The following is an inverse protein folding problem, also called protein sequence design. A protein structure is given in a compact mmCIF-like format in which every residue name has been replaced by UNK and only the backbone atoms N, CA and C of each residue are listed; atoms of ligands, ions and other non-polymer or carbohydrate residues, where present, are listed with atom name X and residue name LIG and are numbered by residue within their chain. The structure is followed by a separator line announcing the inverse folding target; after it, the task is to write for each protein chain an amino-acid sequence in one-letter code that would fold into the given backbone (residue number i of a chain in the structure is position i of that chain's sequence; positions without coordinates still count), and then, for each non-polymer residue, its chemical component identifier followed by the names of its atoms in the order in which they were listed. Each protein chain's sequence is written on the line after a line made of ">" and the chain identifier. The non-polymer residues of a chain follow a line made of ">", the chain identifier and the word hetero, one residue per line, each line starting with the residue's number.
data_IF_996438414702
#
_entry.id   IF_996438414702
#
_cell.length_a   1.000
_cell.length_b   1.000
_cell.length_c   1.000
_cell.angle_alpha   90.00
_cell.angle_beta   90.00
_cell.angle_gamma   90.00
#
_symmetry.space_group_name_H-M   'P 1'
#
loop_
_entity.id
_entity.type
_entity.pdbx_description
1 polymer ?
#
# COMPACT_ATOMS: atom_id res chain seq x y z
N UNK A 1 27.17 -6.52 -0.95
CA UNK A 1 26.73 -7.41 0.32
C UNK A 1 26.19 -6.35 1.21
N UNK A 2 26.08 -5.64 2.24
CA UNK A 2 25.62 -4.88 3.13
C UNK A 2 24.21 -4.35 2.53
N UNK A 3 24.23 -3.37 1.26
CA UNK A 3 23.26 -2.70 0.38
C UNK A 3 21.88 -3.89 0.57
N UNK A 4 22.28 -4.81 -0.66
CA UNK A 4 21.62 -5.33 -0.46
C UNK A 4 20.56 -6.45 0.69
N UNK A 5 21.28 -6.75 1.98
CA UNK A 5 20.73 -6.99 3.05
C UNK A 5 19.35 -5.86 3.43
N UNK A 6 20.36 -4.29 3.64
CA UNK A 6 19.12 -2.84 4.18
C UNK A 6 18.20 -2.43 3.12
N UNK A 7 18.36 -3.36 2.14
CA UNK A 7 17.37 -3.10 1.33
C UNK A 7 16.09 -3.86 1.77
N UNK A 8 16.33 -5.44 1.74
CA UNK A 8 15.51 -6.21 2.19
C UNK A 8 14.68 -6.06 3.59
N UNK A 9 15.35 -5.18 4.40
CA UNK A 9 15.01 -5.29 5.67
C UNK A 9 14.17 -4.26 5.44
N UNK A 10 14.50 -3.46 4.49
CA UNK A 10 13.57 -1.56 4.25
C UNK A 10 11.79 -1.74 3.66
N UNK A 11 12.18 -3.71 2.59
CA UNK A 11 11.12 -3.78 1.63
C UNK A 11 10.19 -4.49 3.26
N UNK A 12 10.76 -5.72 4.26
CA UNK A 12 10.26 -6.76 4.98
C UNK A 12 9.42 -5.46 5.94
N UNK A 13 10.10 -4.36 6.70
CA UNK A 13 9.30 -3.42 7.19
C UNK A 13 8.26 -2.89 6.64
N UNK A 14 8.15 -2.73 5.46
CA UNK A 14 7.01 -2.15 4.77
C UNK A 14 6.06 -2.80 4.65
N UNK A 15 6.40 -4.06 4.17
CA UNK A 15 5.02 -5.05 3.98
C UNK A 15 4.35 -5.59 5.17
N UNK A 16 5.13 -5.52 6.42
CA UNK A 16 4.38 -5.85 7.71
C UNK A 16 3.89 -4.63 8.08
N UNK A 17 4.05 -3.12 7.65
CA UNK A 17 3.08 -2.32 7.89
C UNK A 17 1.99 -2.46 7.37
N UNK A 18 1.73 -2.15 6.26
CA UNK A 18 0.82 -2.63 5.20
C UNK A 18 -0.04 -3.73 5.25
N UNK A 19 0.44 -4.65 5.46
CA UNK A 19 -0.06 -6.21 5.94
C UNK A 19 -0.63 -5.90 7.47
N UNK A 20 -0.12 -5.61 8.16
CA UNK A 20 -1.52 -5.14 9.19
C UNK A 20 -2.25 -3.79 9.36
N UNK A 21 -1.92 -2.73 8.73
CA UNK A 21 -2.64 -1.68 7.99
C UNK A 21 -4.20 -2.25 8.13
N UNK A 22 -3.97 -3.19 6.68
CA UNK A 22 -5.12 -3.64 6.14
C UNK A 22 -5.77 -5.16 6.75
N UNK A 23 -5.47 -5.84 7.57
CA UNK A 23 -5.42 -6.83 8.39
C UNK A 23 -6.69 -7.36 8.65
N UNK A 24 -7.42 -6.35 8.98
CA UNK A 24 -9.19 -6.34 9.23
C UNK A 24 -10.16 -6.27 8.14
N UNK A 25 -9.72 -6.37 7.12
CA UNK A 25 -10.33 -5.84 5.85
C UNK A 25 -9.86 -7.30 4.80
N UNK A 26 -9.29 -8.33 5.16
CA UNK A 26 -8.55 -9.10 4.49
C UNK A 26 -10.02 -10.44 4.64
N UNK A 27 -10.09 -11.06 3.59
CA UNK A 27 -11.09 -11.88 3.84
C UNK A 27 -10.30 -13.46 4.85
N UNK A 28 -10.87 -14.47 4.01
CA UNK A 28 -10.23 -15.82 4.93
C UNK A 28 -8.93 -15.95 3.49
N UNK A 29 -9.20 -15.85 2.52
CA UNK A 29 -8.03 -16.18 1.49
C UNK A 29 -7.12 -15.17 1.41
N UNK A 30 -7.29 -13.72 2.57
CA UNK A 30 -6.01 -12.98 2.47
C UNK A 30 -6.21 -11.86 1.88
N UNK A 31 -7.35 -11.92 0.51
CA UNK A 31 -7.31 -10.51 -0.03
C UNK A 31 -8.33 -9.37 0.79
N UNK A 32 -7.79 -8.15 0.70
CA UNK A 32 -8.37 -7.11 0.01
C UNK A 32 -9.80 -6.75 -0.38
N UNK A 33 -10.69 -5.73 -0.19
CA UNK A 33 -12.07 -5.55 -0.81
C UNK A 33 -11.59 -5.21 -2.00
N UNK A 34 -12.20 -5.68 -3.18
CA UNK A 34 -12.49 -5.51 -4.67
C UNK A 34 -11.98 -3.96 -5.07
N UNK A 35 -13.42 -3.18 -4.00
CA UNK A 35 -13.52 -1.87 -3.99
C UNK A 35 -12.00 -1.12 -3.84
N UNK A 36 -10.89 -1.59 -3.19
CA UNK A 36 -9.44 -1.26 -2.78
C UNK A 36 -9.00 -0.98 -4.26
N UNK A 37 -8.87 -1.96 -4.89
CA UNK A 37 -8.10 -2.32 -6.34
C UNK A 37 -8.50 -0.77 -7.36
N UNK A 38 -9.12 0.07 -7.24
CA UNK A 38 -9.53 0.97 -7.81
C UNK A 38 -10.11 2.12 -6.68
N UNK A 39 -9.11 2.29 -5.89
CA UNK A 39 -9.25 3.28 -5.21
C UNK A 39 -8.06 4.80 -5.30
N UNK A 40 -8.18 5.73 -5.90
CA UNK A 40 -6.98 6.74 -5.73
C UNK A 40 -6.45 6.80 -4.60
N UNK A 41 -7.33 7.20 -3.64
CA UNK A 41 -7.04 6.89 -1.95
C UNK A 41 -6.06 6.30 -1.65
N UNK A 42 -6.64 4.86 -1.94
CA UNK A 42 -5.20 3.83 -1.07
C UNK A 42 -4.69 3.44 -1.94
N UNK A 43 -4.53 3.63 -3.28
CA UNK A 43 -3.41 3.14 -4.07
C UNK A 43 -2.07 4.70 -3.80
N UNK A 44 -2.78 5.78 -3.83
CA UNK A 44 -1.88 7.04 -3.49
C UNK A 44 -1.61 7.30 -2.15
N UNK A 45 -2.50 6.82 -0.99
CA UNK A 45 -1.34 6.33 -0.26
C UNK A 45 -0.71 5.57 0.59
N UNK A 46 -0.65 4.28 -0.37
CA UNK A 46 0.44 3.27 -0.37
C UNK A 46 1.90 3.96 -1.00
N UNK A 47 1.65 4.62 -2.15
CA UNK A 47 2.59 5.44 -2.94
C UNK A 47 3.36 6.00 -1.98
N UNK A 48 2.43 7.10 -1.87
CA UNK A 48 3.33 8.18 -0.98
C UNK A 48 3.55 7.69 0.36
N UNK A 49 3.11 6.81 1.12
CA UNK A 49 3.96 6.29 2.24
C UNK A 49 5.42 6.07 1.89
N UNK A 50 5.13 5.17 0.79
CA UNK A 50 6.36 4.20 0.16
C UNK A 50 7.46 5.69 0.19
N UNK A 51 7.34 6.24 -0.74
CA UNK A 51 7.96 7.44 -0.89
C UNK A 51 8.63 8.49 0.01
N UNK A 52 7.48 8.62 1.03
CA UNK A 52 8.15 9.16 2.33
C UNK A 52 8.86 8.55 3.17
N UNK A 53 8.85 6.95 3.27
CA UNK A 53 9.60 6.46 3.82
C UNK A 53 11.06 5.95 3.20
N UNK A 54 10.69 6.11 1.52
CA UNK A 54 12.43 6.00 0.91
C UNK A 54 13.32 7.40 0.94
N UNK A 55 12.65 8.71 1.13
CA UNK A 55 12.59 10.47 1.44
C UNK A 55 13.86 9.94 2.74
N UNK A 56 13.45 9.66 4.26
CA UNK A 56 13.78 9.65 5.01
C UNK A 56 15.09 8.41 5.31
N UNK A 57 14.86 7.61 4.82
CA UNK A 57 15.58 6.41 4.82
C UNK A 57 16.78 6.54 3.55
N UNK A 58 16.61 7.71 2.66
CA UNK A 58 17.75 7.87 1.42
C UNK A 58 18.07 6.80 0.62
N UNK A 59 16.62 5.97 0.28
CA UNK A 59 16.81 4.93 -0.28
C UNK A 59 16.40 5.19 -2.42
N UNK A 60 17.86 4.31 -2.66
CA UNK A 60 17.59 4.81 -4.18
C UNK A 60 16.75 4.70 -5.53
N UNK A 61 15.93 5.07 -6.53
CA UNK A 61 14.98 4.94 -7.28
C UNK A 61 15.01 3.23 -7.42
N UNK A 62 16.02 2.62 -8.10
CA UNK A 62 15.70 1.35 -7.74
C UNK A 62 15.31 0.20 -6.87
N UNK A 63 16.12 0.65 -5.89
CA UNK A 63 15.49 -0.12 -4.23
C UNK A 63 14.31 0.57 -4.00
N UNK A 64 13.44 1.55 -4.42
CA UNK A 64 12.11 2.08 -4.21
C UNK A 64 11.18 1.15 -5.00
N UNK A 65 11.35 1.27 -6.16
CA UNK A 65 10.52 0.55 -7.49
C UNK A 65 10.45 -1.12 -6.72
N UNK A 66 11.52 -1.94 -6.15
CA UNK A 66 11.48 -2.87 -5.91
C UNK A 66 10.63 -3.45 -4.16
N UNK A 67 10.58 -2.36 -4.00
CA UNK A 67 9.62 -2.14 -2.35
C UNK A 67 8.38 -1.70 -2.89
N UNK A 68 8.25 -0.99 -3.45
CA UNK A 68 7.05 -0.55 -4.04
C UNK A 68 5.85 -1.82 -4.69
N UNK A 69 6.56 -2.74 -5.61
CA UNK A 69 6.21 -3.68 -6.40
C UNK A 69 5.70 -4.99 -4.66
N UNK A 70 6.68 -4.57 -4.08
CA UNK A 70 6.08 -5.79 -3.10
C UNK A 70 5.56 -5.37 -2.27
N UNK A 71 4.76 -4.13 -1.99
CA UNK A 71 3.56 -3.63 -0.94
C UNK A 71 2.86 -3.92 -2.00
N UNK A 72 2.76 -3.65 -3.38
CA UNK A 72 1.06 -3.51 -3.89
C UNK A 72 1.35 -5.01 -4.11
N UNK A 73 2.04 -6.07 -3.96
CA UNK A 73 2.35 -7.29 -4.81
C UNK A 73 1.67 -8.33 -3.01
N UNK A 74 2.18 -7.28 -1.51
CA UNK A 74 1.21 -7.95 -0.36
C UNK A 74 -0.07 -7.16 -0.10
N UNK A 75 -0.21 -6.75 -0.67
CA UNK A 75 -1.34 -5.84 -0.40
C UNK A 75 -2.92 -6.46 -1.43
N UNK A 76 -2.47 -6.39 -2.55
CA UNK A 76 -3.05 -6.63 -3.82
C UNK A 76 -3.22 -8.31 -4.29
N UNK A 77 -1.93 -8.65 -3.78
CA UNK A 77 -1.67 -10.27 -4.56
C UNK A 77 -2.00 -10.18 -6.04
N UNK A 78 -2.55 -11.06 -6.54
CA UNK A 78 -2.66 -11.53 -7.89
C UNK A 78 -3.37 -10.05 -8.78
N UNK A 79 -4.06 -9.44 -8.04
CA UNK A 79 -4.05 -8.00 -8.77
C UNK A 79 -2.91 -6.91 -8.48
N UNK A 80 -1.91 -7.12 -8.31
CA UNK A 80 -0.74 -6.22 -7.70
C UNK A 80 -0.72 -5.77 -9.16
N UNK A 81 -0.55 -5.92 -10.40
CA UNK A 81 0.11 -5.57 -11.71
C UNK A 81 -1.13 -4.67 -12.10
N UNK A 82 -2.10 -5.41 -12.32
CA UNK A 82 -3.13 -4.01 -13.18
C UNK A 82 -3.63 -3.28 -12.25
N UNK A 83 -3.19 -3.33 -10.75
CA UNK A 83 -3.11 -1.96 -9.74
C UNK A 83 -2.57 -0.68 -9.93
N UNK A 84 -1.01 -1.68 -9.70
CA UNK A 84 0.24 -0.54 -10.42
C UNK A 84 0.07 0.26 -11.59
N UNK A 85 -0.69 -0.52 -12.31
CA UNK A 85 -0.36 -0.38 -14.08
C UNK A 85 -1.57 1.12 -13.79
N UNK A 86 -2.69 1.51 -12.99
CA UNK A 86 -3.57 2.19 -12.71
C UNK A 86 -2.90 3.02 -12.26
N UNK A 87 -2.10 2.79 -10.99
CA UNK A 87 -2.26 3.98 -9.75
C UNK A 87 -0.84 4.64 -10.92
N UNK A 88 0.32 4.11 -11.50
CA UNK A 88 1.27 4.69 -12.20
C UNK A 88 0.43 5.69 -13.38
N UNK A 89 -0.39 5.74 -13.94
CA UNK A 89 -1.36 5.88 -14.80
C UNK A 89 -1.92 7.44 -13.96
N UNK A 90 -2.82 7.35 -12.52
CA UNK A 90 -2.93 8.47 -12.00
C UNK A 90 -2.10 9.30 -11.39
N UNK A 91 -0.85 8.50 -11.24
CA UNK A 91 0.37 9.17 -11.25
C UNK A 91 1.26 10.41 -12.50
N UNK A 92 0.84 9.94 -13.38
CA UNK A 92 0.83 10.53 -14.36
C UNK A 92 0.48 11.72 -15.26
N UNK A 93 -1.13 11.42 -14.91
CA UNK A 93 -1.93 11.90 -14.88
C UNK A 93 -2.48 12.95 -14.23
N UNK A 94 -1.71 13.18 -12.90
CA UNK A 94 -2.33 14.14 -11.62
C UNK A 94 -3.39 14.07 -11.23
N UNK A 95 -4.09 13.08 -11.45
CA UNK A 95 -5.32 12.44 -10.73
C UNK A 95 -5.44 13.52 -9.17
N UNK A 96 -6.09 14.40 -9.35
CA UNK A 96 -6.34 15.18 -8.14
C UNK A 96 -6.63 14.26 -7.20
N UNK A 97 -7.71 13.38 -6.88
CA UNK A 97 -7.55 12.38 -5.67
C UNK A 97 -6.62 11.78 -5.44
N UNK A 98 -6.07 11.04 -6.26
CA UNK A 98 -4.71 10.18 -6.02
C UNK A 98 -3.55 11.23 -5.55
N UNK A 99 -3.40 12.31 -5.88
CA UNK A 99 -2.46 12.73 -5.65
C UNK A 99 -2.68 13.53 -4.26
N UNK A 100 -3.60 13.89 -4.17
CA UNK A 100 -3.62 14.74 -2.18
C UNK A 100 -4.03 13.25 -1.10
N UNK A 101 -3.92 11.79 -1.37
CA UNK A 101 -3.48 10.87 -1.19
C UNK A 101 -1.97 10.64 -0.69
N UNK A 102 -1.70 11.06 -2.16
CA UNK A 102 0.28 10.35 -2.06
C UNK A 102 0.43 11.24 -1.20
N UNK A 103 0.13 13.03 -1.45
CA UNK A 103 0.96 14.06 -0.79
C UNK A 103 0.73 14.11 1.09
N UNK A 104 -0.66 13.69 1.15
CA UNK A 104 -0.97 13.11 2.32
C UNK A 104 -0.23 12.58 2.78
N UNK A 105 -0.33 11.37 2.15
CA UNK A 105 0.41 10.25 3.19
C UNK A 105 1.93 10.28 3.13
N UNK A 106 3.04 10.92 1.79
CA UNK A 106 3.66 11.34 1.94
C UNK A 106 4.42 12.22 2.98
N UNK A 107 3.66 13.30 3.51
CA UNK A 107 3.76 14.24 4.33
C UNK A 107 3.95 14.02 5.67
N UNK A 108 2.97 12.69 5.79
CA UNK A 108 2.80 11.87 7.31
C UNK A 108 4.18 11.18 7.55
N UNK A 109 4.66 10.43 6.44
CA UNK A 109 5.71 9.26 6.70
C UNK A 109 7.09 9.99 7.02
N UNK A 110 7.03 11.24 5.86
CA UNK A 110 8.41 12.05 6.53
C UNK A 110 8.40 12.26 7.90
N UNK A 111 7.32 12.92 8.45
CA UNK A 111 6.99 13.87 9.41
C UNK A 111 7.60 12.56 10.75
N UNK A 112 7.51 11.59 10.75
CA UNK A 112 7.74 10.53 11.75
C UNK A 112 8.59 9.69 11.85
N UNK A 113 9.21 9.07 12.82
CA UNK A 113 10.23 8.07 13.22
C UNK A 113 9.78 7.09 12.39
N UNK A 114 8.55 6.68 12.53
CA UNK A 114 8.25 5.17 12.34
C UNK A 114 6.77 5.44 11.08
N UNK A 115 6.51 4.46 10.33
CA UNK A 115 5.54 4.38 9.41
C UNK A 115 4.32 3.94 10.01
N UNK A 116 3.44 4.97 10.78
CA UNK A 116 2.01 4.88 11.50
C UNK A 116 1.17 5.67 10.33
N UNK A 117 0.29 4.29 9.89
CA UNK A 117 -1.15 3.94 9.07
C UNK A 117 -1.98 3.65 9.83
N UNK A 118 -2.19 3.73 11.07
CA UNK A 118 -3.82 4.17 11.79
C UNK A 118 -4.63 4.72 11.11
N UNK A 119 -4.34 6.36 10.88
CA UNK A 119 -5.19 6.59 9.81
C UNK A 119 -5.79 6.45 8.47
N UNK A 120 -4.66 5.58 7.80
CA UNK A 120 -4.90 4.93 6.67
C UNK A 120 -5.99 3.26 6.94
N UNK A 121 -5.65 2.61 7.83
CA UNK A 121 -7.03 1.28 8.42
C UNK A 121 -8.16 1.93 8.54
N UNK A 122 -7.99 3.34 9.35
CA UNK A 122 -9.42 3.38 10.19
C UNK A 122 -10.03 4.25 8.76
N UNK A 123 -9.36 4.95 7.44
CA UNK A 123 -9.92 5.42 6.65
C UNK A 123 -10.46 4.16 5.75
N UNK A 124 -9.78 3.20 5.08
CA UNK A 124 -10.03 1.84 4.80
C UNK A 124 -11.20 1.06 5.44
N UNK A 125 -11.32 0.77 6.99
CA UNK A 125 -12.27 0.44 7.32
C UNK A 125 -13.88 1.03 7.71
N UNK A 126 -14.04 2.50 7.41
CA UNK A 126 -15.00 3.44 7.05
C UNK A 126 -15.46 3.21 5.57
N UNK A 127 -14.63 3.22 4.70
CA UNK A 127 -14.78 3.29 3.43
C UNK A 127 -15.11 1.95 2.83
N UNK A 128 -14.80 0.72 3.25
CA UNK A 128 -14.69 -0.38 2.67
C UNK A 128 -15.23 -1.55 3.35
N UNK A 129 -16.45 -2.58 3.16
CA UNK A 129 -16.17 -3.44 3.75
C UNK A 129 -15.63 -4.82 3.76
N UNK A 130 -15.22 -5.25 4.47
CA UNK A 130 -14.85 -6.33 4.94
C UNK A 130 -15.42 -7.65 3.91
N UNK A 131 -14.03 -8.42 2.69
CA UNK A 131 -14.82 -9.30 2.20
C UNK A 131 -15.74 -10.53 2.77
N UNK A 132 -16.57 -10.93 2.30
CA UNK A 132 -17.95 -11.65 3.59
C UNK A 132 -17.36 -12.99 3.27
N UNK A 133 -17.11 -13.84 4.12
CA UNK A 133 -17.26 -15.50 4.02
C UNK A 133 -17.94 -16.21 3.03
N UNK A 134 -17.29 -17.05 2.41
CA UNK A 134 -18.07 -17.35 1.23
C UNK A 134 -18.48 -18.48 1.94
N UNK A 135 -19.24 -18.65 2.55
CA UNK A 135 -20.26 -19.78 3.06
C UNK A 135 -21.07 -20.59 2.10
N UNK A 136 -20.10 -21.79 1.16
CA UNK A 136 -20.44 -22.54 0.86
C UNK A 136 -21.57 -23.39 1.34
N UNK A 137 -23.14 -22.75 1.12
CA UNK A 137 -24.29 -23.87 1.35
C UNK A 137 -23.72 -25.26 0.68
N UNK A 138 -23.34 -26.46 1.43
CA UNK A 138 -23.57 -27.64 0.65
C UNK A 138 -24.94 -28.03 0.68
N UNK A 139 -25.65 -27.64 -0.27
CA UNK A 139 -26.77 -28.71 -0.81
C UNK A 139 -26.20 -30.06 -1.05
#
# INVERSE_FOLDING_TARGET
>A
MFKFFRNNQHKHYLLNAFSNCFKTLKDELGNVPVGMQTSHEITGAILGSCRGYAITNKIDENSFDLIVDGVFEEVFRRESIPVQTKTEKWLQTEDETFMFAYYHAKSQTVKSKTVDLNWLAEYAKKHFKAGHQVMFDMI
#
